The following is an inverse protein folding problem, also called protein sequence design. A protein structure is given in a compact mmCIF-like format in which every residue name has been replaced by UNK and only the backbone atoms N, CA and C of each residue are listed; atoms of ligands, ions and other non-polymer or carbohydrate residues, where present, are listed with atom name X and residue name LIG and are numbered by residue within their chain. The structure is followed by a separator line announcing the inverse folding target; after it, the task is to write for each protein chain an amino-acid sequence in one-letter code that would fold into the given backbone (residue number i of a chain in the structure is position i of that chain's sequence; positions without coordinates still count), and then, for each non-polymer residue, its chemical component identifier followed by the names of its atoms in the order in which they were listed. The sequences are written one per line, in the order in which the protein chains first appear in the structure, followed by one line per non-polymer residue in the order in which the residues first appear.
data_IF_528399807267
#
_entry.id   IF_528399807267
#
_cell.length_a   1.000
_cell.length_b   1.000
_cell.length_c   1.000
_cell.angle_alpha   90.00
_cell.angle_beta   90.00
_cell.angle_gamma   90.00
#
_symmetry.space_group_name_H-M   'P 1'
#
loop_
_entity.id
_entity.type
_entity.pdbx_description
1 polymer ?
#
# COMPACT_ATOMS: atom_id res chain seq x y z
N UNK A 1 -4.02 6.26 -10.19
CA UNK A 1 -2.92 6.48 -9.31
C UNK A 1 -2.65 7.66 -8.50
N UNK A 2 -2.52 8.64 -9.21
CA UNK A 2 -2.65 10.36 -9.21
C UNK A 2 -3.29 10.49 -8.22
N UNK A 3 -4.75 10.62 -8.71
CA UNK A 3 -5.86 10.92 -7.94
C UNK A 3 -5.90 10.86 -6.05
N UNK A 4 -5.33 9.13 -5.93
CA UNK A 4 -5.26 8.73 -4.48
C UNK A 4 -3.80 9.28 -4.13
N UNK A 5 -2.96 9.08 -4.33
CA UNK A 5 -1.41 10.50 -4.15
C UNK A 5 -2.17 11.89 -3.81
N UNK A 6 -2.45 12.77 -4.80
CA UNK A 6 -3.19 14.01 -5.13
C UNK A 6 -4.15 13.93 -3.33
N UNK A 7 -5.14 12.70 -3.09
CA UNK A 7 -5.74 12.39 -1.82
C UNK A 7 -5.13 12.51 -0.48
N UNK A 8 -3.91 11.74 -0.41
CA UNK A 8 -3.20 11.88 0.64
C UNK A 8 -2.59 12.92 0.93
N UNK A 9 -1.65 13.44 -0.54
CA UNK A 9 -1.23 15.06 -0.05
C UNK A 9 -2.19 15.88 0.74
N UNK A 10 -3.73 15.91 0.19
CA UNK A 10 -4.01 17.06 0.34
C UNK A 10 -5.05 16.93 2.24
N UNK A 11 -4.89 15.21 2.62
CA UNK A 11 -5.62 14.87 3.76
C UNK A 11 -4.19 15.22 4.76
N UNK A 12 -2.82 15.34 4.31
CA UNK A 12 -2.03 15.73 5.06
C UNK A 12 -1.95 16.92 5.32
N UNK A 13 -2.16 17.66 4.29
CA UNK A 13 -2.02 19.45 4.65
C UNK A 13 -3.11 19.73 5.21
N UNK A 14 -4.47 19.24 5.03
CA UNK A 14 -5.97 19.40 5.56
C UNK A 14 -5.72 19.57 7.37
N UNK A 15 -4.94 18.26 7.73
CA UNK A 15 -5.43 17.89 9.13
C UNK A 15 -4.12 17.75 9.45
N UNK A 16 -3.79 18.21 10.74
CA UNK A 16 -3.13 18.35 11.75
C UNK A 16 -3.11 17.01 12.72
N UNK A 17 -4.63 16.71 12.54
CA UNK A 17 -4.62 15.36 13.71
C UNK A 17 -4.00 14.32 13.23
N UNK A 18 -4.01 12.76 14.31
CA UNK A 18 -3.25 11.87 14.59
C UNK A 18 -3.81 10.37 13.54
N UNK A 19 -3.98 10.24 12.20
CA UNK A 19 -4.63 9.32 11.08
C UNK A 19 -3.56 8.51 10.90
N UNK A 20 -3.88 7.17 10.77
CA UNK A 20 -3.84 6.30 9.90
C UNK A 20 -4.87 5.31 8.64
N UNK A 21 -3.84 5.13 7.21
CA UNK A 21 -5.30 4.86 5.98
C UNK A 21 -4.71 2.95 6.23
N UNK A 22 -5.58 2.27 5.94
CA UNK A 22 -5.46 0.92 5.56
C UNK A 22 -6.12 0.45 4.70
N UNK A 23 -5.51 -0.06 3.72
CA UNK A 23 -6.34 -0.77 2.16
C UNK A 23 -4.87 -0.95 1.79
N UNK A 24 -5.81 -1.84 0.40
CA UNK A 24 -5.31 -2.13 -0.62
C UNK A 24 -4.65 -0.76 -1.36
N UNK A 25 -3.48 -0.31 -1.76
CA UNK A 25 -2.84 1.02 -2.28
C UNK A 25 -2.65 0.68 -4.09
N UNK A 26 -3.17 -0.40 -4.23
CA UNK A 26 -2.54 -1.53 -5.45
C UNK A 26 -0.86 -0.77 -5.65
N UNK A 27 -0.31 -0.33 -4.58
CA UNK A 27 1.12 -0.24 -4.79
C UNK A 27 2.34 -0.36 -3.90
N UNK A 28 3.51 -0.55 -3.84
CA UNK A 28 4.18 -1.48 -2.86
C UNK A 28 5.29 0.07 -2.50
N UNK A 29 6.03 -0.29 -1.64
CA UNK A 29 7.12 0.83 -1.08
C UNK A 29 8.59 0.21 -1.39
N UNK A 30 8.39 -0.83 -1.34
CA UNK A 30 9.93 -1.51 -1.83
C UNK A 30 9.31 -3.21 -2.83
N UNK A 31 10.88 -3.54 -3.65
CA UNK A 31 10.31 -4.40 -4.10
C UNK A 31 10.20 -6.13 -3.43
N UNK A 32 10.89 -6.07 -2.31
CA UNK A 32 10.84 -6.92 -1.23
C UNK A 32 8.88 -7.66 -0.69
N UNK A 33 8.23 -6.13 -0.88
CA UNK A 33 7.01 -6.77 -0.92
C UNK A 33 6.23 -7.51 -1.35
N UNK A 34 6.84 -7.55 -3.17
CA UNK A 34 5.97 -8.32 -3.74
C UNK A 34 6.99 -9.16 -4.12
N UNK A 35 5.96 -10.59 -3.61
CA UNK A 35 6.24 -12.22 -3.76
C UNK A 35 6.36 -12.54 -5.46
N UNK A 36 7.05 -12.63 -6.01
CA UNK A 36 6.99 -13.79 -7.37
C UNK A 36 6.16 -13.06 -8.45
N UNK A 37 6.48 -13.72 -9.78
CA UNK A 37 6.57 -12.79 -11.12
C UNK A 37 6.99 -11.85 -11.33
N UNK A 38 6.73 -11.41 -12.20
CA UNK A 38 8.19 -9.83 -13.28
C UNK A 38 8.01 -9.16 -11.45
N UNK A 39 9.06 -8.27 -11.85
CA UNK A 39 9.61 -7.14 -10.76
C UNK A 39 8.59 -6.19 -11.13
N UNK A 40 8.51 -5.27 -10.29
CA UNK A 40 7.40 -4.51 -9.80
C UNK A 40 8.07 -2.86 -10.63
N UNK A 41 7.52 -2.26 -11.41
CA UNK A 41 7.92 -1.04 -11.98
C UNK A 41 8.47 0.14 -11.72
N UNK A 42 10.02 -0.17 -11.36
CA UNK A 42 10.65 0.89 -10.83
C UNK A 42 10.32 2.63 -10.56
N UNK A 43 9.61 2.65 -11.82
CA UNK A 43 9.13 3.93 -11.30
C UNK A 43 8.02 4.38 -10.66
N UNK A 44 7.02 3.33 -10.62
CA UNK A 44 5.91 3.25 -9.64
C UNK A 44 6.28 3.26 -8.31
N UNK A 45 7.37 2.48 -7.58
CA UNK A 45 8.16 2.32 -6.50
C UNK A 45 8.27 3.73 -6.02
N UNK A 46 9.44 4.22 -7.29
CA UNK A 46 9.98 5.99 -7.08
C UNK A 46 8.53 6.81 -6.82
N UNK A 47 7.48 6.89 -7.72
CA UNK A 47 6.86 8.06 -7.56
C UNK A 47 5.50 7.63 -6.44
N UNK A 48 5.43 6.54 -6.25
CA UNK A 48 5.34 6.33 -4.50
C UNK A 48 5.84 6.97 -3.78
N UNK A 49 7.39 6.25 -2.99
CA UNK A 49 7.91 7.00 -2.02
C UNK A 49 7.88 8.43 -2.39
N UNK A 50 8.07 8.82 -2.95
CA UNK A 50 8.18 10.57 -3.11
C UNK A 50 6.87 11.10 -2.86
N UNK A 51 5.88 10.61 -3.17
CA UNK A 51 4.39 10.77 -2.86
C UNK A 51 4.16 11.25 -1.24
N UNK A 52 5.01 9.64 -0.58
CA UNK A 52 5.10 9.67 1.16
C UNK A 52 5.94 10.23 1.40
N UNK A 53 6.97 10.78 1.05
CA UNK A 53 7.66 11.47 1.50
C UNK A 53 7.40 13.39 1.33
N UNK A 54 6.84 13.51 0.09
CA UNK A 54 6.25 14.95 -0.18
C UNK A 54 5.11 15.12 0.95
N UNK A 55 4.38 14.04 1.53
CA UNK A 55 3.32 14.46 2.36
C UNK A 55 3.50 14.14 3.74
N UNK A 56 5.00 13.71 4.15
CA UNK A 56 5.27 13.14 5.35
C UNK A 56 4.77 12.08 6.04
N UNK A 57 4.46 11.64 5.05
CA UNK A 57 3.65 10.00 5.84
C UNK A 57 4.74 9.12 5.64
N UNK A 58 4.35 7.66 6.17
CA UNK A 58 5.79 6.94 6.67
C UNK A 58 4.20 5.56 6.23
N UNK A 59 5.16 4.49 5.45
CA UNK A 59 4.56 2.94 5.16
C UNK A 59 4.59 2.33 6.95
N UNK A 60 3.58 1.65 7.72
CA UNK A 60 3.91 1.21 8.51
C UNK A 60 3.78 -0.13 8.69
N UNK A 61 4.51 -1.01 9.04
CA UNK A 61 3.88 -2.39 9.24
C UNK A 61 2.77 -2.93 9.87
N UNK A 62 2.32 -3.61 8.88
CA UNK A 62 1.08 -4.65 10.01
C UNK A 62 1.34 -5.88 10.33
N UNK A 63 1.17 -5.67 11.65
CA UNK A 63 1.48 -6.84 12.16
C UNK A 63 0.45 -7.76 12.08
N UNK A 64 0.40 -9.25 11.18
CA UNK A 64 -0.58 -10.54 11.01
C UNK A 64 -0.11 -10.74 9.32
N UNK A 65 -1.40 -10.98 8.85
CA UNK A 65 -0.83 -11.22 7.85
C UNK A 65 -1.25 -10.58 6.69
N UNK A 66 -0.19 -10.06 6.24
CA UNK A 66 0.32 -8.30 5.32
C UNK A 66 -0.26 -8.85 3.95
N UNK A 67 -0.59 -9.96 3.39
CA UNK A 67 -0.64 -10.54 1.98
C UNK A 67 -2.31 -10.84 2.06
N UNK A 68 -3.30 -10.52 1.02
CA UNK A 68 -4.49 -10.46 0.64
C UNK A 68 -4.53 -11.66 -0.35
N UNK A 69 -4.28 -13.20 -0.17
CA UNK A 69 -4.04 -14.24 -0.84
C UNK A 69 -5.52 -14.60 -1.58
N UNK A 70 -6.28 -14.31 -2.89
CA UNK A 70 -7.15 -15.27 -3.30
C UNK A 70 -6.46 -16.12 -4.06
N UNK A 71 -7.09 -17.30 -3.25
CA UNK A 71 -7.10 -18.96 -4.05
C UNK A 71 -7.81 -18.91 -5.32
N UNK A 72 -6.93 -19.17 -6.26
CA UNK A 72 -7.46 -19.39 -7.99
C UNK A 72 -8.05 -20.82 -7.70
N UNK A 73 -9.45 -20.36 -7.85
CA UNK A 73 -10.56 -21.53 -7.37
C UNK A 73 -10.55 -22.44 -8.98
N UNK A 74 -10.29 -23.94 -8.74
CA UNK A 74 -10.48 -24.53 -9.67
C UNK A 74 -11.61 -24.86 -10.83
N UNK A 75 -11.72 -24.05 -11.49
CA UNK A 75 -12.89 -24.13 -12.35
C UNK A 75 -12.77 -23.26 -13.43
N UNK A 76 -12.79 -23.59 -14.97
CA UNK A 76 -11.87 -22.66 -15.91
C UNK A 76 -12.99 -21.13 -16.26
N UNK A 77 -13.33 -20.92 -15.83
CA UNK A 77 -14.10 -19.19 -16.12
C UNK A 77 -14.88 -18.91 -14.37
N UNK A 78 -13.64 -17.98 -14.09
CA UNK A 78 -13.52 -16.64 -12.94
C UNK A 78 -13.09 -15.47 -13.99
N UNK A 79 -14.62 -14.73 -14.81
CA UNK A 79 -14.51 -13.64 -15.51
C UNK A 79 -15.07 -12.63 -14.33
N UNK A 80 -14.08 -12.16 -13.81
CA UNK A 80 -14.17 -10.91 -12.88
C UNK A 80 -13.09 -9.83 -13.20
N UNK A 81 -13.42 -9.10 -14.50
CA UNK A 81 -13.30 -8.05 -15.26
C UNK A 81 -13.45 -7.17 -13.87
N UNK A 82 -12.10 -6.15 -14.12
CA UNK A 82 -12.24 -4.69 -14.18
C UNK A 82 -10.82 -4.10 -13.50
N UNK A 83 -9.26 -4.55 -13.82
CA UNK A 83 -8.49 -3.31 -13.86
C UNK A 83 -7.49 -3.80 -14.29
N UNK A 84 -7.35 -3.85 -15.88
CA UNK A 84 -6.62 -4.62 -16.44
C UNK A 84 -5.56 -5.72 -16.70
N UNK A 85 -5.67 -7.30 -16.76
CA UNK A 85 -4.95 -8.22 -17.01
C UNK A 85 -5.14 -8.57 -18.32
N UNK A 86 -4.12 -8.75 -18.75
CA UNK A 86 -3.58 -9.68 -20.62
C UNK A 86 -2.12 -9.87 -19.50
N UNK A 87 -2.54 -10.90 -19.34
CA UNK A 87 -1.57 -12.11 -19.20
C UNK A 87 -1.33 -13.18 -18.27
N UNK A 88 -1.37 -14.13 -18.35
CA UNK A 88 -1.57 -15.51 -17.23
C UNK A 88 -0.41 -15.57 -16.64
N UNK A 89 -0.29 -15.84 -15.49
CA UNK A 89 0.99 -15.67 -14.85
C UNK A 89 1.12 -14.89 -14.40
N UNK A 90 0.59 -14.03 -13.44
CA UNK A 90 0.94 -12.87 -12.67
C UNK A 90 -0.29 -12.99 -11.26
N UNK A 91 0.50 -13.95 -10.13
CA UNK A 91 0.16 -13.59 -8.92
C UNK A 91 0.52 -12.38 -8.33
N UNK A 92 -0.05 -11.52 -8.71
CA UNK A 92 0.45 -10.12 -7.96
C UNK A 92 -0.72 -9.98 -6.36
N UNK A 93 -0.43 -10.78 -5.35
CA UNK A 93 -1.06 -10.94 -4.22
C UNK A 93 -0.83 -8.86 -3.98
N UNK A 94 -2.09 -9.11 -3.61
CA UNK A 94 -2.64 -7.79 -3.00
C UNK A 94 -2.12 -7.23 -1.59
N UNK A 95 -0.93 -6.09 -1.57
CA UNK A 95 -0.75 -5.83 0.10
C UNK A 95 -1.56 -4.95 0.32
N UNK A 96 -1.74 -5.36 1.60
CA UNK A 96 -2.83 -4.02 2.35
C UNK A 96 -1.47 -3.15 2.83
N UNK A 97 -1.74 -1.94 2.72
CA UNK A 97 -0.59 -0.98 3.22
C UNK A 97 -0.99 0.04 4.49
N UNK A 98 -0.61 0.15 5.22
CA UNK A 98 -1.10 0.94 6.55
C UNK A 98 -0.18 2.36 5.99
N UNK A 99 -0.74 3.21 5.71
CA UNK A 99 0.16 4.66 5.67
C UNK A 99 -0.25 5.66 6.38
N UNK A 100 0.36 6.34 7.51
CA UNK A 100 0.31 6.94 8.75
C UNK A 100 1.12 8.13 8.64
N UNK A 101 0.23 9.37 8.98
CA UNK A 101 1.57 10.61 9.20
C UNK A 101 2.12 10.41 10.46
N UNK A 102 2.83 11.76 10.28
CA UNK A 102 4.04 11.96 11.63
C UNK A 102 3.33 12.08 12.84
N UNK A 103 2.25 12.89 13.17
CA UNK A 103 1.40 12.32 14.52
C UNK A 103 1.05 11.22 15.07
N UNK A 104 0.66 10.47 13.79
CA UNK A 104 -0.03 9.28 14.72
C UNK A 104 1.52 8.20 14.34
N UNK A 105 2.50 8.45 13.82
CA UNK A 105 3.12 7.72 14.08
C UNK A 105 4.54 7.60 15.18
N UNK A 106 4.66 9.20 15.47
CA UNK A 106 4.93 9.06 16.93
C UNK A 106 4.09 8.76 17.91
N UNK A 107 2.74 9.23 17.79
CA UNK A 107 2.18 8.65 19.32
C UNK A 107 2.31 6.84 19.22
N UNK A 108 2.31 6.20 18.15
CA UNK A 108 2.03 5.23 18.07
C UNK A 108 3.88 4.55 18.64
N UNK A 109 4.87 4.83 17.88
CA UNK A 109 6.00 4.64 19.23
C UNK A 109 6.24 4.95 20.20
N UNK A 110 6.16 5.91 20.56
CA UNK A 110 5.34 6.32 22.31
C UNK A 110 4.80 5.07 22.83
N UNK A 111 3.54 4.93 22.99
CA UNK A 111 2.85 3.45 23.17
C UNK A 111 3.10 2.15 23.09
N UNK A 112 4.89 1.99 22.20
CA UNK A 112 4.69 0.91 22.47
C UNK A 112 6.02 0.97 22.93
N UNK A 113 7.05 2.08 22.92
CA UNK A 113 7.86 2.17 24.42
C UNK A 113 7.92 2.51 25.65
N UNK A 114 6.11 2.37 26.22
CA UNK A 114 5.97 2.54 27.15
C UNK A 114 6.23 3.74 28.25
N UNK A 115 6.55 4.88 27.51
CA UNK A 115 6.42 5.90 28.60
C UNK A 115 4.67 6.69 28.72
#
# INVERSE_FOLDING_TARGET
MRRTWELLRNLTRDSNLSWCTIGDMNNIVEQSDKKGGALYPQWLLDGFNDTLEDAGLKDMELYGHPFTWERGGDTDSWLEIRTQSYGYEEKAFSFRKCVANRTFVQHYSSSQLGI
#
